data_IF_325663909375
#
_entry.id   IF_325663909375
#
_cell.length_a   1.000
_cell.length_b   1.000
_cell.length_c   1.000
_cell.angle_alpha   90.00
_cell.angle_beta   90.00
_cell.angle_gamma   90.00
#
_symmetry.space_group_name_H-M   'P 1'
#
loop_
_entity.id
_entity.type
_entity.pdbx_description
1 polymer ?
#
# COMPACT_ATOMS: atom_id res chain seq x y z
N UNK A 1 4.66 -30.38 26.32
CA UNK A 1 5.61 -30.48 25.18
C UNK A 1 4.54 -30.74 23.47
N UNK A 2 3.72 -29.73 23.56
CA UNK A 2 2.74 -29.53 22.56
C UNK A 2 2.58 -28.50 21.62
N UNK A 3 2.72 -27.59 21.84
CA UNK A 3 2.38 -26.23 21.21
C UNK A 3 3.27 -25.99 19.61
N UNK A 4 4.13 -26.84 19.50
CA UNK A 4 5.16 -26.84 18.08
C UNK A 4 4.86 -26.77 16.98
N UNK A 5 3.25 -27.74 17.39
CA UNK A 5 3.10 -28.06 15.90
C UNK A 5 1.70 -28.09 15.83
N UNK A 6 1.05 -26.81 16.13
CA UNK A 6 -0.03 -26.72 15.61
C UNK A 6 -0.14 -25.01 14.21
N UNK A 7 -1.59 -25.36 13.68
CA UNK A 7 -1.31 -24.47 12.69
C UNK A 7 -2.04 -22.99 12.94
N UNK A 8 -2.29 -23.05 14.38
CA UNK A 8 -2.35 -21.44 14.93
C UNK A 8 -1.32 -20.51 14.94
N UNK A 9 -0.89 -20.34 13.98
CA UNK A 9 0.06 -19.55 13.90
C UNK A 9 -0.25 -18.07 13.48
N UNK A 10 0.79 -16.89 14.31
CA UNK A 10 0.02 -15.89 14.39
C UNK A 10 0.51 -14.59 12.66
N UNK A 11 -0.81 -14.46 12.79
CA UNK A 11 -0.84 -13.57 11.46
C UNK A 11 -1.13 -14.11 9.96
N UNK A 12 -1.78 -16.11 10.43
CA UNK A 12 -2.35 -16.44 9.45
C UNK A 12 -3.71 -16.44 9.67
N UNK A 13 -4.10 -15.89 8.53
CA UNK A 13 -6.03 -15.85 8.70
C UNK A 13 -6.33 -17.07 8.49
N UNK A 14 -7.91 -16.80 8.72
CA UNK A 14 -8.93 -18.03 8.81
C UNK A 14 -9.55 -18.45 7.59
N UNK A 15 -8.98 -17.86 6.18
CA UNK A 15 -9.03 -18.61 5.15
C UNK A 15 -8.07 -19.61 4.73
N UNK A 16 -7.09 -19.45 5.24
CA UNK A 16 -5.90 -20.42 4.71
C UNK A 16 -6.05 -21.42 5.59
N UNK A 17 -6.42 -21.55 6.99
CA UNK A 17 -6.42 -22.40 7.92
C UNK A 17 -7.88 -23.10 7.08
N UNK A 18 -8.81 -22.82 6.92
CA UNK A 18 -10.03 -23.54 6.43
C UNK A 18 -9.32 -24.59 5.43
N UNK A 19 -8.57 -23.66 4.64
CA UNK A 19 -8.23 -24.52 3.35
C UNK A 19 -7.35 -25.51 3.54
N UNK A 20 -6.63 -25.82 4.40
CA UNK A 20 -5.57 -26.59 5.10
C UNK A 20 -6.47 -27.92 5.94
N UNK A 21 -7.77 -27.19 6.43
CA UNK A 21 -8.26 -28.38 7.05
C UNK A 21 -8.98 -28.97 6.04
N UNK A 22 -9.69 -28.75 5.21
CA UNK A 22 -10.56 -29.18 4.26
C UNK A 22 -9.25 -29.84 3.26
N UNK A 23 -8.31 -29.68 3.00
CA UNK A 23 -7.33 -30.93 2.94
C UNK A 23 -6.47 -31.68 3.32
N UNK A 24 -7.32 -31.92 4.91
CA UNK A 24 -7.03 -32.83 6.09
C UNK A 24 -5.28 -32.15 6.59
N UNK A 25 -4.86 -31.25 6.11
CA UNK A 25 -3.93 -31.10 6.68
C UNK A 25 -4.12 -29.92 8.17
N UNK A 26 -4.23 -30.61 8.99
CA UNK A 26 -4.32 -30.15 10.54
C UNK A 26 -3.18 -30.07 11.61
N UNK A 27 -2.43 -30.19 11.40
CA UNK A 27 -0.85 -29.92 11.99
C UNK A 27 0.66 -29.28 11.37
N UNK A 28 0.79 -28.43 12.28
CA UNK A 28 1.79 -27.81 10.76
C UNK A 28 3.12 -28.83 10.14
N UNK A 29 2.90 -29.99 10.65
CA UNK A 29 4.48 -31.27 10.50
C UNK A 29 3.78 -31.92 9.19
N UNK A 30 2.29 -32.03 9.00
CA UNK A 30 1.72 -32.56 7.74
C UNK A 30 1.91 -32.00 6.46
N UNK A 31 2.53 -30.78 6.52
CA UNK A 31 2.93 -29.67 5.65
C UNK A 31 5.02 -30.24 4.96
N UNK A 32 5.17 -31.10 5.46
CA UNK A 32 6.65 -31.62 5.69
C UNK A 32 6.37 -32.34 4.46
N UNK A 33 7.45 -31.74 3.00
CA UNK A 33 7.59 -32.22 2.05
C UNK A 33 6.20 -31.97 0.79
N UNK A 34 5.06 -31.56 1.73
CA UNK A 34 4.38 -31.01 0.84
C UNK A 34 4.70 -30.20 -0.74
N UNK A 35 4.11 -29.82 -1.72
CA UNK A 35 4.29 -28.94 -2.93
C UNK A 35 3.83 -27.59 -2.24
N UNK A 36 4.95 -26.37 -2.11
CA UNK A 36 4.63 -25.04 -1.65
C UNK A 36 3.52 -24.33 -3.11
N UNK A 37 3.82 -25.31 -4.49
CA UNK A 37 2.83 -24.26 -5.69
C UNK A 37 1.56 -24.65 -5.12
N UNK A 38 1.37 -26.10 -4.90
CA UNK A 38 -0.06 -26.53 -4.90
C UNK A 38 -0.58 -26.37 -3.77
N UNK A 39 -0.32 -25.80 -2.51
CA UNK A 39 -0.89 -25.38 -1.44
C UNK A 39 -0.98 -24.06 -1.78
N UNK A 40 0.08 -23.54 -2.63
CA UNK A 40 -0.34 -21.71 -2.59
C UNK A 40 -1.54 -21.63 -3.51
N UNK A 41 -2.14 -22.64 -4.37
CA UNK A 41 -2.93 -22.38 -5.74
C UNK A 41 -4.32 -22.83 -4.59
N UNK A 42 -4.36 -22.85 -3.45
CA UNK A 42 -5.36 -23.13 -3.10
C UNK A 42 -6.53 -22.38 -3.05
N UNK A 43 -7.79 -22.15 -2.81
CA UNK A 43 -8.91 -21.16 -2.78
C UNK A 43 -8.85 -20.39 -1.24
N UNK A 44 -8.36 -19.14 -1.37
CA UNK A 44 -8.32 -18.81 0.24
C UNK A 44 -7.07 -18.49 1.01
N UNK A 45 -5.91 -19.58 0.14
CA UNK A 45 -4.26 -19.31 0.48
C UNK A 45 -3.27 -18.35 -0.35
N UNK A 46 -3.36 -17.26 0.51
CA UNK A 46 -1.78 -16.13 -0.40
C UNK A 46 -0.13 -16.55 0.08
N UNK A 47 0.23 -16.33 -0.49
CA UNK A 47 1.62 -16.14 0.10
C UNK A 47 2.40 -15.95 0.98
N UNK A 48 1.66 -14.53 1.33
CA UNK A 48 2.12 -14.16 2.73
C UNK A 48 1.42 -14.56 3.99
N UNK A 49 0.48 -15.45 3.67
CA UNK A 49 -0.18 -16.57 4.91
C UNK A 49 0.80 -17.79 4.71
N UNK A 50 1.18 -18.21 3.62
CA UNK A 50 1.33 -19.51 3.43
C UNK A 50 3.38 -19.50 4.09
N UNK A 51 4.09 -18.90 3.30
CA UNK A 51 5.08 -17.73 3.72
C UNK A 51 5.60 -18.15 5.35
N UNK A 52 3.94 -17.31 6.24
CA UNK A 52 4.35 -17.70 7.98
C UNK A 52 4.41 -18.88 8.36
N UNK A 53 3.58 -19.77 7.22
CA UNK A 53 3.46 -20.98 7.63
C UNK A 53 4.58 -22.01 7.43
N UNK A 54 5.22 -21.85 6.28
CA UNK A 54 6.51 -22.20 6.01
C UNK A 54 7.41 -21.77 7.40
N UNK A 55 7.45 -20.43 7.61
CA UNK A 55 8.70 -19.95 8.42
C UNK A 55 8.61 -20.84 10.19
N UNK A 56 7.02 -21.06 10.02
CA UNK A 56 6.93 -21.87 11.47
C UNK A 56 7.30 -23.22 11.19
N UNK A 57 7.11 -23.80 10.46
CA UNK A 57 7.48 -25.14 9.59
C UNK A 57 8.88 -25.16 9.75
N UNK A 58 9.46 -24.50 9.15
CA UNK A 58 11.23 -24.22 9.65
C UNK A 58 12.00 -24.10 10.57
N UNK A 59 11.14 -23.53 11.67
CA UNK A 59 11.61 -23.27 13.24
C UNK A 59 10.83 -24.53 13.74
N UNK A 60 10.33 -25.77 13.16
CA UNK A 60 10.22 -27.04 13.74
C UNK A 60 11.42 -28.51 12.87
N UNK A 61 12.13 -27.68 12.52
CA UNK A 61 13.06 -28.92 11.35
C UNK A 61 12.58 -28.94 10.27
N UNK A 62 11.18 -28.67 9.55
CA UNK A 62 10.37 -28.96 8.57
C UNK A 62 10.74 -27.99 7.41
N UNK A 63 10.52 -29.08 6.09
CA UNK A 63 10.40 -28.13 5.20
C UNK A 63 9.02 -28.54 3.69
N UNK A 64 9.10 -27.38 3.12
CA UNK A 64 8.04 -27.43 1.95
C UNK A 64 8.73 -27.60 0.75
N UNK A 65 8.30 -28.80 -0.51
CA UNK A 65 9.08 -28.92 -1.74
C UNK A 65 8.59 -27.61 -2.43
N UNK A 66 10.04 -27.23 -2.97
CA UNK A 66 9.87 -26.08 -4.02
C UNK A 66 9.25 -24.65 -3.82
N UNK A 67 9.80 -24.87 -2.12
CA UNK A 67 9.46 -23.80 -1.24
C UNK A 67 10.08 -22.50 -1.31
N UNK A 68 9.90 -21.00 -1.60
CA UNK A 68 11.09 -20.15 -1.82
C UNK A 68 11.70 -20.69 -0.29
N UNK A 69 13.33 -20.01 -0.68
CA UNK A 69 14.08 -19.39 0.62
C UNK A 69 13.82 -18.21 1.26
N UNK A 70 14.56 -18.29 2.29
CA UNK A 70 14.19 -16.92 3.65
C UNK A 70 14.71 -15.75 2.32
N UNK A 71 15.98 -15.58 1.30
CA UNK A 71 16.26 -14.04 0.62
C UNK A 71 15.16 -14.28 -0.11
N UNK A 72 14.52 -15.02 -0.66
CA UNK A 72 13.70 -15.45 -2.19
C UNK A 72 12.28 -14.57 -1.19
N UNK A 73 11.84 -15.34 -0.15
CA UNK A 73 10.53 -14.25 0.85
C UNK A 73 10.99 -13.07 1.14
N UNK A 74 12.27 -12.32 1.25
CA UNK A 74 12.40 -11.52 1.62
C UNK A 74 13.00 -10.58 0.72
N UNK A 75 12.94 -10.28 -0.89
CA UNK A 75 13.12 -10.11 -1.72
C UNK A 75 11.62 -9.98 -2.37
N UNK A 76 11.01 -11.40 -2.61
CA UNK A 76 9.62 -10.72 -3.08
C UNK A 76 8.52 -10.18 -1.91
N UNK A 77 8.95 -9.55 -0.63
CA UNK A 77 7.93 -8.73 0.00
C UNK A 77 8.21 -7.33 -0.39
N UNK A 78 9.16 -6.85 -1.07
CA UNK A 78 9.71 -5.86 -1.86
C UNK A 78 9.36 -5.64 -3.18
N UNK A 79 9.21 -6.42 -3.89
CA UNK A 79 8.48 -5.60 -5.59
C UNK A 79 7.27 -5.63 -5.68
N UNK A 80 6.85 -4.28 -6.00
CA UNK A 80 5.68 -4.00 -6.91
C UNK A 80 5.94 -3.46 -7.93
N UNK A 81 5.36 -3.71 -8.85
CA UNK A 81 5.50 -3.48 -10.13
C UNK A 81 4.34 -2.24 -9.98
N UNK A 82 4.39 -0.52 -10.90
CA UNK A 82 3.37 0.08 -11.13
C UNK A 82 3.37 0.68 -12.42
N UNK A 83 2.33 0.25 -12.91
CA UNK A 83 1.96 0.60 -14.47
C UNK A 83 1.27 1.97 -14.62
N UNK A 84 1.32 2.67 -15.75
CA UNK A 84 0.11 3.71 -16.10
C UNK A 84 -0.74 2.93 -16.18
N UNK A 85 -2.00 3.55 -16.13
CA UNK A 85 -3.58 3.33 -16.65
C UNK A 85 -4.38 2.72 -15.08
N UNK A 86 -5.23 2.33 -15.29
CA UNK A 86 -6.24 1.35 -14.47
C UNK A 86 -6.43 0.03 -15.31
N UNK A 87 -6.58 -0.93 -14.74
CA UNK A 87 -7.08 -2.01 -15.58
C UNK A 87 -8.24 -2.14 -15.34
N UNK A 88 -9.10 -2.09 -14.04
CA UNK A 88 -10.55 -2.27 -13.90
C UNK A 88 -10.71 -3.20 -12.71
N UNK A 89 -9.11 -3.93 -13.15
CA UNK A 89 -9.07 -5.41 -12.34
C UNK A 89 -8.44 -5.40 -11.01
N UNK A 90 -9.07 -5.08 -9.49
CA UNK A 90 -8.62 -4.70 -7.93
C UNK A 90 -8.99 -5.66 -7.31
N UNK A 91 -7.92 -6.62 -6.64
CA UNK A 91 -8.05 -7.53 -5.40
C UNK A 91 -9.04 -7.40 -4.47
N UNK A 92 -9.91 -7.90 -4.14
CA UNK A 92 -11.49 -8.12 -3.67
C UNK A 92 -11.69 -7.21 -2.21
N UNK A 93 -10.37 -7.35 -1.28
CA UNK A 93 -10.21 -6.59 0.04
C UNK A 93 -9.92 -4.71 -0.14
N UNK A 94 -9.72 -4.72 -1.36
CA UNK A 94 -9.19 -3.21 -1.64
C UNK A 94 -10.73 -2.58 -2.06
N UNK A 95 -11.06 -1.45 -0.85
CA UNK A 95 -12.16 -0.71 -0.42
C UNK A 95 -12.28 0.64 -1.19
N UNK A 96 -11.02 1.39 -0.88
CA UNK A 96 -10.64 2.50 -1.56
C UNK A 96 -10.59 2.37 -3.41
N UNK A 97 -11.72 3.08 -3.55
CA UNK A 97 -11.83 2.59 -5.29
C UNK A 97 -12.46 4.76 -5.72
N UNK A 98 -12.47 5.10 -7.30
CA UNK A 98 -12.77 6.15 -7.72
C UNK A 98 -14.65 6.27 -7.68
N UNK A 99 -14.80 7.10 -7.18
CA UNK A 99 -16.52 8.12 -6.88
C UNK A 99 -16.65 8.78 -8.01
N UNK A 100 -17.96 9.66 -7.65
CA UNK A 100 -18.36 10.53 -8.34
C UNK A 100 -18.41 11.64 -7.60
N UNK A 101 -17.76 11.87 -6.66
CA UNK A 101 -17.79 12.73 -5.84
C UNK A 101 -17.08 14.08 -6.04
N UNK A 102 -17.35 15.13 -6.31
CA UNK A 102 -16.57 16.03 -6.56
C UNK A 102 -15.57 16.75 -5.48
N UNK A 103 -14.20 16.88 -5.95
CA UNK A 103 -13.04 17.31 -5.20
C UNK A 103 -12.98 18.61 -4.79
N UNK A 104 -13.33 19.24 -5.18
CA UNK A 104 -14.30 20.98 -4.61
C UNK A 104 -14.71 21.20 -3.39
N UNK A 105 -16.30 20.37 -3.71
CA UNK A 105 -17.03 20.15 -2.90
C UNK A 105 -16.63 19.45 -1.82
N UNK A 106 -15.88 18.56 -2.15
CA UNK A 106 -15.08 17.55 -0.56
C UNK A 106 -14.42 18.49 -0.21
N UNK A 107 -13.66 19.29 -0.74
CA UNK A 107 -12.91 20.20 -0.08
C UNK A 107 -13.28 21.65 1.20
N UNK A 108 -14.65 21.91 0.28
CA UNK A 108 -15.27 22.98 0.90
C UNK A 108 -16.33 22.45 1.92
N UNK A 109 -16.61 21.24 1.75
CA UNK A 109 -17.16 20.19 3.01
C UNK A 109 -16.65 20.12 4.17
N UNK A 110 -15.14 20.31 4.07
CA UNK A 110 -14.85 20.09 5.60
C UNK A 110 -14.57 21.06 6.28
N UNK A 111 -15.62 20.58 7.86
CA UNK A 111 -15.28 21.30 8.76
C UNK A 111 -14.81 22.42 9.42
N UNK A 112 -13.11 21.55 9.75
CA UNK A 112 -12.65 22.75 10.07
C UNK A 112 -11.76 23.71 8.82
N UNK A 113 -11.96 25.17 9.71
CA UNK A 113 -11.81 25.97 8.54
C UNK A 113 -10.03 25.84 8.35
N UNK A 114 -9.31 25.81 8.74
CA UNK A 114 -7.37 25.48 8.86
C UNK A 114 -7.59 24.51 7.74
N UNK A 115 -8.21 23.07 7.78
CA UNK A 115 -7.99 22.13 6.85
C UNK A 115 -8.55 22.18 5.67
N UNK A 116 -9.93 23.02 5.73
CA UNK A 116 -10.51 23.56 4.79
C UNK A 116 -9.68 24.57 3.54
N UNK A 117 -9.36 25.12 4.22
CA UNK A 117 -8.19 26.14 3.31
C UNK A 117 -6.85 25.55 3.11
N UNK A 118 -6.53 25.18 3.50
CA UNK A 118 -5.35 23.63 3.22
C UNK A 118 -5.75 22.92 2.06
N UNK A 119 -6.29 22.44 2.33
CA UNK A 119 -7.12 20.98 1.32
C UNK A 119 -7.54 21.40 0.15
N UNK A 120 -7.94 23.09 0.12
CA UNK A 120 -8.07 24.20 -1.09
C UNK A 120 -7.13 24.34 -1.64
N UNK A 121 -6.42 24.48 -1.28
CA UNK A 121 -4.89 25.51 -1.38
C UNK A 121 -3.79 24.13 -1.84
N UNK A 122 -4.31 22.76 -1.53
CA UNK A 122 -3.76 21.81 -2.03
C UNK A 122 -4.10 21.25 -3.44
N UNK A 123 -5.35 21.45 -3.50
CA UNK A 123 -6.26 21.40 -4.29
C UNK A 123 -5.90 21.59 -5.81
N UNK A 124 -6.03 23.02 -5.53
CA UNK A 124 -5.08 24.29 -6.43
C UNK A 124 -3.56 23.53 -6.91
N UNK A 125 -2.59 23.84 -5.77
CA UNK A 125 -1.48 23.32 -6.25
C UNK A 125 -1.20 21.83 -6.89
N UNK A 126 -1.52 21.24 -6.61
CA UNK A 126 -2.13 19.71 -7.63
C UNK A 126 -2.75 20.07 -9.18
N UNK A 127 -3.69 20.38 -8.87
CA UNK A 127 -4.19 21.39 -10.35
C UNK A 127 -2.64 21.28 -12.02
N UNK A 128 -2.54 22.49 -10.76
CA UNK A 128 -1.22 23.50 -11.53
C UNK A 128 -0.24 22.42 -11.74
N UNK A 129 0.47 21.60 -10.91
CA UNK A 129 1.27 20.77 -11.53
C UNK A 129 1.29 19.57 -12.14
N UNK A 130 -0.22 18.98 -11.87
CA UNK A 130 -0.49 18.19 -12.93
C UNK A 130 -1.02 18.32 -14.19
N UNK A 131 -1.72 19.27 -13.70
CA UNK A 131 -2.37 19.59 -15.58
C UNK A 131 -3.76 18.59 -15.97
N UNK A 132 -4.03 17.87 -14.74
CA UNK A 132 -4.98 16.96 -14.77
C UNK A 132 -6.30 17.09 -13.72
N UNK A 133 -7.15 16.67 -14.24
CA UNK A 133 -8.52 16.40 -13.59
C UNK A 133 -8.21 15.24 -12.21
N UNK A 134 -8.61 16.44 -10.82
CA UNK A 134 -8.68 15.64 -9.81
C UNK A 134 -10.25 14.41 -9.69
N UNK A 135 -9.71 13.14 -9.36
CA UNK A 135 -10.58 12.38 -9.06
C UNK A 135 -10.84 11.81 -7.29
N UNK A 136 -12.01 12.27 -6.65
CA UNK A 136 -12.68 11.44 -5.36
C UNK A 136 -12.30 9.83 -5.09
N UNK A 137 -11.44 9.25 -3.92
CA UNK A 137 -11.20 7.85 -4.29
C UNK A 137 -11.52 7.55 -2.64
N UNK A 138 -12.72 6.91 -2.74
CA UNK A 138 -13.52 6.95 -1.34
C UNK A 138 -14.08 8.11 -0.91
N UNK A 139 -14.44 8.08 1.00
CA UNK A 139 -14.83 9.31 1.15
C UNK A 139 -13.77 10.66 1.51
N UNK A 140 -12.83 10.57 1.32
CA UNK A 140 -11.67 11.10 1.61
C UNK A 140 -10.20 11.57 1.15
N UNK A 141 -10.28 10.93 -0.09
CA UNK A 141 -8.65 11.26 -0.75
C UNK A 141 -9.61 11.94 -1.97
N UNK A 142 -8.54 12.71 -2.63
CA UNK A 142 -8.48 13.28 -3.63
C UNK A 142 -7.03 12.60 -4.24
N UNK A 143 -7.42 11.88 -5.38
CA UNK A 143 -6.28 11.59 -6.20
C UNK A 143 -5.90 12.62 -7.52
N UNK A 144 -4.54 11.91 -8.17
CA UNK A 144 -4.36 12.25 -9.76
C UNK A 144 -3.50 11.40 -10.53
N UNK A 145 -4.24 11.39 -11.52
CA UNK A 145 -3.29 10.55 -12.85
C UNK A 145 -4.00 9.09 -12.53
N UNK A 146 -3.45 8.12 -12.96
CA UNK A 146 -3.67 6.90 -13.24
C UNK A 146 -2.84 5.68 -13.01
N UNK A 147 -2.61 4.63 -12.38
CA UNK A 147 -1.70 3.65 -11.97
C UNK A 147 -2.52 2.45 -11.32
N UNK A 148 -1.77 1.17 -11.97
CA UNK A 148 -1.94 -0.46 -11.44
C UNK A 148 -1.21 -0.66 -10.95
N UNK A 149 -1.24 -1.09 -9.57
CA UNK A 149 -0.09 -1.46 -8.53
C UNK A 149 -0.48 -3.49 -8.71
N UNK A 150 0.84 -4.17 -9.14
CA UNK A 150 0.92 -5.27 -8.55
C UNK A 150 1.93 -6.06 -7.93
N UNK A 151 1.64 -6.59 -6.66
CA UNK A 151 3.06 -7.30 -5.85
C UNK A 151 2.97 -8.60 -6.20
N UNK A 152 4.27 -9.10 -6.23
CA UNK A 152 4.47 -10.58 -5.87
C UNK A 152 3.37 -11.33 -5.40
N UNK A 153 3.41 -10.92 -4.00
CA UNK A 153 1.85 -11.88 -3.57
C UNK A 153 0.46 -11.76 -4.15
N UNK A 154 0.24 -11.29 -5.13
CA UNK A 154 -0.70 -11.21 -6.00
C UNK A 154 -1.56 -10.69 -5.26
N UNK A 155 -1.16 -9.50 -4.57
CA UNK A 155 -2.51 -8.42 -4.81
C UNK A 155 -2.11 -7.27 -5.56
N UNK A 156 -2.94 -6.93 -5.94
CA UNK A 156 -2.67 -6.05 -7.26
C UNK A 156 -3.90 -5.03 -7.31
N UNK A 157 -4.19 -3.67 -7.52
CA UNK A 157 -5.40 -2.79 -7.43
C UNK A 157 -5.00 -1.81 -8.63
N UNK A 158 -6.08 -0.85 -9.23
CA UNK A 158 -6.32 0.54 -9.27
C UNK A 158 -5.87 1.89 -8.58
N UNK A 159 -4.97 2.41 -8.79
CA UNK A 159 -4.80 3.35 -7.75
C UNK A 159 -4.43 5.04 -8.53
N UNK A 160 -4.52 6.36 -8.09
CA UNK A 160 -4.00 7.45 -8.34
C UNK A 160 -2.50 7.40 -8.43
N UNK A 161 -1.51 7.92 -9.11
CA UNK A 161 -0.31 8.42 -9.16
C UNK A 161 0.26 9.09 -7.68
N UNK A 162 -0.33 10.44 -7.43
CA UNK A 162 -0.12 11.01 -6.21
C UNK A 162 -1.32 11.20 -6.09
N UNK A 163 -1.45 12.12 -4.62
CA UNK A 163 -2.71 12.40 -4.14
C UNK A 163 -2.63 13.11 -2.55
N UNK A 164 -3.76 13.64 -2.14
CA UNK A 164 -3.87 14.09 -0.60
C UNK A 164 -5.06 13.76 0.03
N UNK A 165 -5.22 14.29 1.18
CA UNK A 165 -6.06 13.87 2.44
C UNK A 165 -6.45 14.94 3.32
N UNK A 166 -7.21 16.03 3.47
CA UNK A 166 -7.26 16.95 4.73
C UNK A 166 -8.05 16.73 5.80
N UNK A 167 -7.03 15.63 6.43
CA UNK A 167 -7.65 15.01 7.07
C UNK A 167 -7.56 15.50 8.92
N UNK A 168 -8.84 15.45 9.81
CA UNK A 168 -8.08 16.13 11.08
C UNK A 168 -7.00 16.25 11.46
N UNK A 169 -6.66 15.07 11.78
CA UNK A 169 -5.41 14.94 12.47
C UNK A 169 -3.82 15.86 11.67
N UNK A 170 -3.83 15.38 10.34
CA UNK A 170 -2.57 15.72 9.97
C UNK A 170 -3.62 16.08 7.91
N UNK A 171 -2.18 16.94 7.15
CA UNK A 171 -2.54 16.45 5.69
C UNK A 171 -1.69 15.34 5.39
N UNK A 172 -2.55 14.53 4.75
CA UNK A 172 -1.96 13.07 4.15
C UNK A 172 -1.11 13.21 2.86
N UNK A 173 -0.34 13.59 2.62
CA UNK A 173 0.30 13.11 0.95
C UNK A 173 0.47 11.69 0.40
N UNK A 174 0.13 11.39 -0.52
CA UNK A 174 0.24 10.24 -1.34
C UNK A 174 0.79 10.48 -2.33
N UNK A 175 1.74 9.10 -2.55
CA UNK A 175 3.04 9.22 -3.42
C UNK A 175 3.84 9.84 -4.01
N UNK A 176 4.06 10.79 -2.66
CA UNK A 176 5.10 11.96 -2.54
C UNK A 176 6.38 11.65 -2.00
N UNK A 177 6.31 10.00 -2.06
CA UNK A 177 8.24 9.66 -1.68
C UNK A 177 8.75 9.23 -2.97
N UNK A 178 8.65 9.17 -4.18
CA UNK A 178 9.02 8.82 -5.23
C UNK A 178 9.96 10.11 -5.64
N UNK A 179 9.76 11.11 -5.39
CA UNK A 179 10.40 12.43 -6.04
C UNK A 179 11.82 12.11 -6.11
N UNK A 180 12.90 12.34 -6.82
CA UNK A 180 13.98 12.84 -6.85
C UNK A 180 14.75 13.65 -6.04
N UNK A 181 15.51 13.12 -5.24
CA UNK A 181 16.23 13.84 -3.69
C UNK A 181 15.16 14.06 -2.63
N UNK A 182 14.17 12.80 -2.65
CA UNK A 182 13.09 13.05 -1.16
C UNK A 182 13.70 13.35 0.06
N UNK A 183 14.85 12.56 0.32
CA UNK A 183 15.43 12.68 2.01
C UNK A 183 15.97 14.08 1.82
N UNK A 184 16.97 14.60 0.67
CA UNK A 184 17.39 15.73 0.86
C UNK A 184 16.07 17.05 1.00
N UNK A 185 15.29 17.18 0.37
CA UNK A 185 14.00 17.74 0.38
C UNK A 185 13.28 18.29 1.92
N UNK A 186 13.57 17.10 2.50
CA UNK A 186 12.76 16.77 3.76
C UNK A 186 13.38 17.56 4.72
N UNK A 187 14.33 17.65 4.71
CA UNK A 187 15.43 18.71 5.72
C UNK A 187 14.92 19.98 6.00
N UNK A 188 14.54 20.71 4.75
CA UNK A 188 14.03 22.08 4.21
C UNK A 188 12.08 22.18 4.15
N UNK A 189 11.43 21.21 4.73
CA UNK A 189 10.09 20.94 4.64
C UNK A 189 9.28 21.90 5.72
N UNK A 190 10.07 21.50 6.65
CA UNK A 190 9.56 21.67 8.29
C UNK A 190 8.72 20.49 8.61
N UNK A 191 8.34 20.56 9.53
CA UNK A 191 7.53 19.23 10.37
C UNK A 191 6.93 18.56 10.07
N UNK A 192 7.18 17.49 9.83
CA UNK A 192 6.42 16.40 9.02
C UNK A 192 6.65 14.71 9.73
N UNK A 193 6.15 13.75 9.46
CA UNK A 193 6.25 12.15 9.95
C UNK A 193 5.75 11.42 8.29
N UNK A 194 6.52 10.40 8.39
CA UNK A 194 6.44 9.53 7.46
C UNK A 194 5.62 8.18 7.80
N UNK A 195 5.05 7.99 6.74
CA UNK A 195 4.66 6.61 6.88
C UNK A 195 5.14 5.59 6.20
N UNK A 196 4.38 4.21 5.50
CA UNK A 196 4.99 3.41 4.60
C UNK A 196 5.17 3.78 3.26
N UNK A 197 3.91 4.60 2.90
CA UNK A 197 3.81 4.87 1.74
C UNK A 197 3.09 6.79 1.71
N UNK A 198 3.22 7.53 2.60
CA UNK A 198 2.72 8.73 2.80
C UNK A 198 3.53 9.55 3.74
N UNK A 199 3.28 10.51 3.10
CA UNK A 199 4.21 12.19 4.00
C UNK A 199 2.71 13.02 5.00
N UNK A 200 2.90 13.24 6.05
CA UNK A 200 2.31 14.12 6.95
C UNK A 200 2.73 15.26 7.30
N UNK A 201 2.31 16.30 6.85
CA UNK A 201 2.15 17.39 7.22
C UNK A 201 1.51 18.02 8.06
N UNK A 202 1.63 19.16 9.33
CA UNK A 202 0.79 19.50 9.94
C UNK A 202 -0.39 20.60 9.74
N UNK A 203 0.39 21.40 8.57
CA UNK A 203 -0.68 22.28 8.16
C UNK A 203 0.43 23.06 7.14
N UNK A 204 -0.58 24.19 6.42
CA UNK A 204 0.44 24.50 5.27
C UNK A 204 1.56 25.62 5.76
N UNK A 205 0.85 26.51 7.20
CA UNK A 205 1.66 27.34 7.19
C UNK A 205 2.78 27.05 8.22
N UNK A 206 2.64 25.94 8.42
CA UNK A 206 4.31 25.45 9.00
C UNK A 206 5.06 24.63 7.84
N UNK A 207 4.72 24.99 6.33
CA UNK A 207 5.34 24.11 5.76
C UNK A 207 6.09 25.20 4.77
N UNK A 208 7.44 24.54 4.16
CA UNK A 208 7.67 25.35 3.66
C UNK A 208 6.91 25.07 2.01
N UNK A 209 6.52 25.95 1.15
CA UNK A 209 5.52 26.17 0.09
C UNK A 209 6.52 25.63 -1.11
N UNK A 210 7.45 25.86 -1.64
CA UNK A 210 8.40 25.99 -2.15
C UNK A 210 9.38 24.55 -2.52
N UNK A 211 9.36 24.46 -0.99
CA UNK A 211 9.96 22.79 -1.19
C UNK A 211 8.92 21.52 -1.61
N UNK A 212 7.49 21.94 -0.66
CA UNK A 212 6.57 20.98 -1.00
C UNK A 212 6.07 21.00 -2.23
N UNK A 213 5.91 22.23 -3.28
CA UNK A 213 5.64 22.51 -4.43
C UNK A 213 7.16 21.29 -5.09
N UNK A 214 8.36 21.42 -4.76
CA UNK A 214 9.13 20.90 -5.70
C UNK A 214 9.20 19.08 -5.73
N UNK A 215 8.50 18.62 -4.24
CA UNK A 215 8.07 17.09 -4.04
C UNK A 215 7.40 16.78 -4.76
N UNK A 216 5.95 17.90 -4.61
CA UNK A 216 5.03 17.29 -5.92
C UNK A 216 5.38 17.20 -6.65
N UNK A 217 5.93 18.00 -7.78
CA UNK A 217 6.19 17.95 -9.09
C UNK A 217 6.99 17.10 -9.51
N UNK A 218 8.28 16.74 -8.78
CA UNK A 218 9.43 15.81 -8.84
C UNK A 218 8.72 14.42 -8.62
N UNK A 219 7.49 14.23 -7.88
CA UNK A 219 6.59 12.63 -7.83
C UNK A 219 5.77 12.76 -9.03
N UNK A 220 5.07 13.76 -9.25
CA UNK A 220 4.39 13.49 -10.67
C UNK A 220 5.44 13.24 -11.90
N UNK A 221 6.86 13.62 -11.97
CA UNK A 221 7.13 13.69 -12.98
C UNK A 221 8.20 12.01 -12.84
N UNK A 222 8.20 11.89 -11.87
CA UNK A 222 9.12 11.35 -11.33
C UNK A 222 8.08 9.10 -12.07
N UNK A 223 9.29 8.88 -13.42
CA UNK A 223 9.11 7.26 -13.38
C UNK A 223 7.93 6.45 -12.62
N UNK A 224 7.11 5.58 -13.11
CA UNK A 224 6.39 4.35 -12.29
C UNK A 224 7.13 3.66 -11.49
N UNK A 225 8.39 3.75 -10.76
CA UNK A 225 8.81 2.72 -10.21
C UNK A 225 7.64 1.76 -9.40
N UNK A 226 8.27 0.92 -8.89
CA UNK A 226 7.92 0.30 -7.73
C UNK A 226 7.87 1.20 -6.79
N UNK A 227 6.66 1.00 -5.92
CA UNK A 227 6.21 2.13 -5.28
C UNK A 227 7.70 1.98 -3.84
N UNK A 228 7.40 3.26 -2.83
CA UNK A 228 8.40 3.48 -1.91
C UNK A 228 9.01 2.21 -1.00
N UNK A 229 10.35 2.09 -0.63
CA UNK A 229 10.82 1.54 0.54
C UNK A 229 10.43 1.61 1.70
#
# INVERSE_FOLDING_TARGET
MTETNSLNIPGVGAPLRKALQQKGITRLNQLNGANYGEILALHGVGAKGLNRVLGALRKTGGDMEQAPTEAEIASQATSVTVTPGHTGHTSADIKTRPTSLDPQEFCQAVEWPTRRADGLALLDMFNQITGVSPVMWGPTMVGYGQVHYASTSGRHGDWFKIGFSPRKASLTLYGIQGAPHFQHHLASLGKHKLGAGCLYITNLKSTNLHTLRTLIQGAWEAPLTGGPQ
#
